data_IF_217229451875
#
_entry.id   IF_217229451875
#
_cell.length_a   1.000
_cell.length_b   1.000
_cell.length_c   1.000
_cell.angle_alpha   90.00
_cell.angle_beta   90.00
_cell.angle_gamma   90.00
#
_symmetry.space_group_name_H-M   'P 1'
#
loop_
_entity.id
_entity.type
_entity.pdbx_description
1 polymer ?
#
# COMPACT_ATOMS: atom_id res chain seq x y z
N UNK A 1 41.01 -22.69 70.22
CA UNK A 1 40.17 -23.56 70.52
C UNK A 1 39.60 -22.94 71.91
N UNK A 2 38.34 -23.57 72.03
CA UNK A 2 37.59 -23.19 73.43
C UNK A 2 37.59 -21.29 73.38
N UNK A 3 35.42 -21.50 73.94
CA UNK A 3 34.82 -20.26 73.72
C UNK A 3 35.32 -19.87 74.99
N UNK A 4 34.63 -18.47 75.30
CA UNK A 4 34.96 -17.48 76.42
C UNK A 4 33.27 -16.86 76.61
N UNK A 5 32.63 -16.90 77.84
CA UNK A 5 31.43 -16.96 78.05
C UNK A 5 31.04 -15.69 78.78
N UNK A 6 29.94 -15.42 79.24
CA UNK A 6 29.30 -14.28 79.92
C UNK A 6 29.05 -12.50 79.69
N UNK A 7 27.69 -11.96 79.69
CA UNK A 7 27.07 -11.18 80.86
C UNK A 7 27.67 -10.08 81.54
N UNK A 8 27.37 -8.46 80.55
CA UNK A 8 27.57 -7.59 81.61
C UNK A 8 26.57 -6.61 80.68
N UNK A 9 25.76 -5.15 80.91
CA UNK A 9 24.98 -5.12 82.25
C UNK A 9 23.78 -4.17 81.51
N UNK A 10 22.86 -3.91 82.33
CA UNK A 10 21.62 -2.68 82.09
C UNK A 10 22.50 -1.59 82.58
N UNK A 11 21.75 -0.33 81.97
CA UNK A 11 20.66 0.75 81.38
C UNK A 11 20.84 1.97 81.03
N UNK A 12 20.15 2.13 80.83
CA UNK A 12 18.93 2.43 79.64
C UNK A 12 18.71 4.66 79.35
N UNK A 13 18.58 4.69 78.02
CA UNK A 13 17.44 5.87 77.44
C UNK A 13 17.01 5.66 76.13
N UNK A 14 16.07 6.43 76.37
CA UNK A 14 14.90 6.10 75.01
C UNK A 14 14.83 8.07 74.04
N UNK A 15 14.51 7.59 73.07
CA UNK A 15 14.12 8.76 72.06
C UNK A 15 14.14 8.41 71.20
N UNK A 16 12.96 8.38 70.06
CA UNK A 16 12.08 7.72 68.84
C UNK A 16 12.98 8.91 68.12
N UNK A 17 13.20 8.01 67.13
CA UNK A 17 13.23 8.82 65.18
C UNK A 17 12.80 7.13 64.32
N UNK A 18 11.73 7.52 63.36
CA UNK A 18 11.90 7.07 62.39
C UNK A 18 12.93 7.30 61.01
N UNK A 19 13.49 6.48 60.41
CA UNK A 19 13.41 6.94 58.76
C UNK A 19 12.55 6.44 58.21
N UNK A 20 11.86 7.71 57.11
CA UNK A 20 10.68 7.73 56.26
C UNK A 20 10.88 6.88 55.08
N UNK A 21 10.35 5.87 54.67
CA UNK A 21 10.84 5.25 53.36
C UNK A 21 9.66 6.32 52.68
N UNK A 22 10.52 6.90 51.54
CA UNK A 22 9.79 7.45 50.17
C UNK A 22 9.95 7.08 48.94
N UNK A 23 9.57 5.80 49.11
CA UNK A 23 9.24 5.47 47.58
C UNK A 23 8.10 6.46 46.57
N UNK A 24 8.59 6.71 45.84
CA UNK A 24 7.56 7.74 44.93
C UNK A 24 7.35 6.86 43.91
N UNK A 25 5.64 6.69 44.38
CA UNK A 25 4.91 5.79 43.16
C UNK A 25 5.34 7.02 41.95
N UNK A 26 5.63 7.13 41.15
CA UNK A 26 5.73 7.62 39.73
C UNK A 26 4.26 7.54 39.30
N UNK A 27 3.06 8.28 39.26
CA UNK A 27 1.86 8.21 38.96
C UNK A 27 2.47 7.97 37.36
N UNK A 28 1.73 7.40 36.62
CA UNK A 28 1.91 7.80 34.87
C UNK A 28 0.85 8.64 34.90
N UNK A 29 1.24 9.55 34.01
CA UNK A 29 0.09 10.53 33.71
C UNK A 29 -0.58 9.78 32.48
N UNK A 30 -1.82 9.83 32.40
CA UNK A 30 -2.65 9.42 31.63
C UNK A 30 -2.59 10.51 29.71
N UNK A 31 -2.07 8.90 29.01
CA UNK A 31 -1.81 9.50 27.55
C UNK A 31 -3.21 10.02 26.96
N UNK A 32 -2.72 10.53 26.53
CA UNK A 32 -4.22 11.87 25.91
C UNK A 32 -4.41 11.79 24.39
N UNK A 33 -5.20 11.71 23.74
CA UNK A 33 -5.03 11.13 22.28
C UNK A 33 -4.95 12.11 21.64
N UNK A 34 -4.98 12.60 20.40
CA UNK A 34 -4.24 13.72 19.85
C UNK A 34 -3.41 14.61 20.03
N UNK A 35 -2.35 14.02 21.02
CA UNK A 35 -1.62 14.34 21.53
C UNK A 35 -0.28 13.96 21.21
N UNK A 36 0.94 15.13 20.52
CA UNK A 36 1.88 14.70 20.33
C UNK A 36 3.82 14.25 21.46
N UNK A 37 3.86 13.11 21.42
CA UNK A 37 4.55 12.29 21.82
C UNK A 37 5.84 12.00 22.11
N UNK A 38 6.48 11.70 22.44
CA UNK A 38 8.13 11.36 21.65
C UNK A 38 7.97 9.98 22.31
N UNK A 39 8.11 9.10 20.92
CA UNK A 39 7.53 8.02 20.74
C UNK A 39 8.65 6.50 20.15
N UNK A 40 9.46 5.33 20.73
CA UNK A 40 10.63 5.10 20.91
C UNK A 40 9.84 3.76 19.46
N UNK A 41 10.39 4.00 18.31
CA UNK A 41 10.48 2.92 16.80
C UNK A 41 11.36 1.53 17.56
N UNK A 42 10.29 0.54 16.40
CA UNK A 42 11.46 -0.42 16.64
C UNK A 42 12.75 -0.61 16.74
N UNK A 43 13.01 0.18 16.42
CA UNK A 43 14.63 0.48 15.70
C UNK A 43 15.62 0.96 17.10
N UNK A 44 14.70 1.07 18.10
CA UNK A 44 15.25 2.08 19.23
C UNK A 44 15.61 3.30 19.26
N UNK A 45 15.38 3.99 17.70
CA UNK A 45 15.12 5.88 17.64
C UNK A 45 13.90 6.24 18.34
N UNK A 46 14.01 7.21 19.06
CA UNK A 46 13.00 8.24 19.57
C UNK A 46 12.53 9.13 18.13
N UNK A 47 11.12 9.32 18.41
CA UNK A 47 10.74 10.11 16.57
C UNK A 47 9.26 10.45 17.93
N UNK A 48 8.71 11.84 17.66
CA UNK A 48 7.67 12.93 17.79
C UNK A 48 6.35 12.25 16.77
N UNK A 49 5.60 11.32 17.65
CA UNK A 49 4.05 11.09 16.79
C UNK A 49 2.92 11.27 17.40
N UNK A 50 2.13 11.42 17.03
CA UNK A 50 0.49 11.63 17.32
C UNK A 50 -0.20 10.64 18.11
N UNK A 51 -0.84 10.21 19.11
CA UNK A 51 -1.38 9.24 19.18
C UNK A 51 -2.67 9.05 18.95
N UNK A 52 -3.20 8.39 18.16
CA UNK A 52 -4.71 8.71 17.57
C UNK A 52 -5.66 8.28 18.36
N UNK A 53 -5.24 6.70 18.61
CA UNK A 53 -6.46 6.14 19.54
C UNK A 53 -5.51 5.11 20.05
N UNK A 54 -6.71 4.02 21.03
CA UNK A 54 -6.17 3.50 22.15
C UNK A 54 -6.76 1.92 21.84
N UNK A 55 -6.44 0.94 21.47
CA UNK A 55 -7.30 -0.43 22.19
C UNK A 55 -6.66 -1.47 23.28
N UNK A 56 -7.15 -1.85 24.11
CA UNK A 56 -6.97 -3.46 24.35
C UNK A 56 -6.20 -4.12 23.44
N UNK A 57 -5.00 -4.68 23.70
CA UNK A 57 -4.46 -5.79 22.75
C UNK A 57 -5.09 -7.28 23.09
N UNK A 58 -6.32 -7.79 22.15
CA UNK A 58 -6.75 -9.24 22.28
C UNK A 58 -5.79 -10.45 23.12
N UNK A 59 -4.76 -10.50 22.85
CA UNK A 59 -3.99 -11.71 23.69
C UNK A 59 -3.54 -11.56 24.80
N UNK A 60 -2.90 -10.24 24.93
CA UNK A 60 -2.07 -9.82 25.94
C UNK A 60 -2.86 -8.83 26.63
N UNK A 61 -4.48 -8.30 26.78
CA UNK A 61 -4.84 -7.91 27.72
C UNK A 61 -4.17 -6.57 28.27
N UNK A 62 -3.33 -6.12 26.92
CA UNK A 62 -2.28 -4.89 27.66
C UNK A 62 -2.99 -3.44 27.27
N UNK A 63 -2.74 -2.50 27.46
CA UNK A 63 -3.46 -1.02 26.54
C UNK A 63 -2.52 -1.04 25.74
N UNK A 64 -3.02 -0.38 24.49
CA UNK A 64 -1.79 -0.41 23.30
C UNK A 64 -2.48 1.22 22.59
N UNK A 65 -1.52 2.36 21.98
CA UNK A 65 -1.82 3.34 21.40
C UNK A 65 -1.51 3.28 19.58
N UNK A 66 -2.44 3.78 18.96
CA UNK A 66 -1.81 4.07 17.67
C UNK A 66 -1.25 5.34 17.32
N UNK A 67 0.06 5.01 16.91
CA UNK A 67 0.56 6.25 16.77
C UNK A 67 1.07 6.63 14.97
N UNK A 68 0.87 7.95 14.61
CA UNK A 68 1.26 8.46 13.17
C UNK A 68 2.03 9.06 13.61
N UNK A 69 3.82 8.71 12.90
CA UNK A 69 4.92 9.53 13.15
C UNK A 69 5.59 10.68 12.38
N UNK A 70 5.45 11.46 12.65
CA UNK A 70 5.22 13.23 12.61
C UNK A 70 6.31 13.03 11.24
N UNK A 71 5.90 13.71 9.73
CA UNK A 71 7.12 13.92 8.99
C UNK A 71 7.71 12.30 8.49
N UNK A 72 6.64 11.14 8.55
CA UNK A 72 6.80 10.17 8.13
C UNK A 72 5.46 9.63 7.64
N UNK A 73 6.23 8.31 6.61
CA UNK A 73 4.77 7.70 5.78
C UNK A 73 3.83 6.74 6.52
N UNK A 74 2.80 6.96 6.31
CA UNK A 74 1.50 6.08 7.12
C UNK A 74 1.54 4.98 7.35
N UNK A 75 2.45 4.34 6.28
CA UNK A 75 2.66 2.58 6.03
C UNK A 75 3.60 2.65 7.49
N UNK A 76 4.12 3.45 7.85
CA UNK A 76 5.12 3.06 9.51
C UNK A 76 4.32 3.16 10.36
N UNK A 77 3.16 3.95 10.48
CA UNK A 77 2.02 3.87 11.66
C UNK A 77 1.88 2.49 12.16
N UNK A 78 1.74 2.28 13.76
CA UNK A 78 1.96 1.02 14.21
C UNK A 78 1.31 1.42 16.02
N UNK A 79 0.63 0.11 16.27
CA UNK A 79 -0.03 -0.04 17.71
C UNK A 79 1.36 -0.79 18.90
N UNK A 80 1.28 0.69 19.33
CA UNK A 80 2.64 0.47 20.42
C UNK A 80 2.23 0.50 21.81
N UNK A 81 3.20 -0.04 22.67
CA UNK A 81 2.58 -0.40 24.15
C UNK A 81 3.00 1.10 25.04
N UNK A 82 2.35 1.31 26.21
CA UNK A 82 3.10 2.21 26.79
C UNK A 82 3.90 2.52 27.17
N UNK A 83 5.03 1.60 27.30
CA UNK A 83 6.46 1.38 27.31
C UNK A 83 7.30 1.85 26.65
N UNK A 84 6.94 1.75 25.19
CA UNK A 84 7.34 2.90 23.99
C UNK A 84 7.07 4.64 23.91
N UNK A 85 5.66 4.73 25.21
CA UNK A 85 5.98 6.53 24.92
C UNK A 85 6.54 6.93 26.36
N UNK A 86 7.34 8.04 25.71
CA UNK A 86 8.06 8.56 27.14
C UNK A 86 6.72 10.14 27.37
N UNK A 87 6.39 9.21 28.67
CA UNK A 87 4.90 10.32 29.52
C UNK A 87 5.74 10.91 30.73
N UNK A 88 7.34 11.22 30.91
CA UNK A 88 7.81 12.09 31.23
C UNK A 88 8.55 13.42 31.22
N UNK A 89 8.39 13.30 29.39
CA UNK A 89 8.15 14.16 28.44
C UNK A 89 7.00 15.07 28.38
N UNK A 90 6.69 16.21 29.32
CA UNK A 90 5.23 16.65 28.96
C UNK A 90 4.89 16.79 27.32
N UNK A 91 3.87 16.53 27.10
CA UNK A 91 3.42 16.65 25.56
C UNK A 91 3.41 17.42 24.73
N UNK A 92 3.92 17.54 24.00
CA UNK A 92 3.92 19.02 23.00
C UNK A 92 2.95 19.18 22.42
N UNK A 93 1.91 20.35 23.21
CA UNK A 93 0.71 21.33 23.01
C UNK A 93 1.19 21.63 21.47
N UNK A 94 0.48 21.53 20.87
CA UNK A 94 0.09 21.79 19.16
C UNK A 94 -0.49 22.94 19.54
N UNK A 95 0.11 24.00 19.78
CA UNK A 95 -0.65 25.26 19.47
C UNK A 95 -1.17 25.62 17.67
N UNK A 96 -2.49 24.86 17.83
CA UNK A 96 -3.13 24.96 16.66
C UNK A 96 -3.13 26.56 16.42
N UNK A 97 -2.42 27.11 15.24
CA UNK A 97 -2.39 28.97 15.31
C UNK A 97 -4.11 29.11 14.03
N UNK A 98 -5.06 28.84 14.72
CA UNK A 98 -6.28 29.21 14.20
C UNK A 98 -6.45 30.44 14.07
N UNK A 99 -6.55 31.91 13.22
CA UNK A 99 -6.99 32.49 13.57
C UNK A 99 -8.69 32.81 12.93
N UNK A 100 -8.60 33.58 14.49
CA UNK A 100 -10.49 33.72 14.52
C UNK A 100 -11.20 34.76 13.65
N UNK A 101 -11.59 34.35 12.43
CA UNK A 101 -12.77 35.03 12.01
C UNK A 101 -14.19 34.92 13.11
N UNK A 102 -14.38 35.85 13.05
CA UNK A 102 -15.76 36.34 14.19
C UNK A 102 -17.20 35.51 13.91
N UNK A 103 -17.58 35.01 14.72
CA UNK A 103 -19.04 34.34 14.56
C UNK A 103 -20.18 35.62 14.54
N UNK A 104 -21.07 35.77 13.49
CA UNK A 104 -22.43 36.30 13.41
C UNK A 104 -23.68 35.38 13.85
N UNK A 105 -23.91 35.61 14.81
CA UNK A 105 -25.23 34.59 15.41
C UNK A 105 -26.57 34.43 15.15
N UNK A 106 -26.99 33.26 14.43
CA UNK A 106 -28.49 33.53 13.76
C UNK A 106 -29.18 31.99 14.97
N UNK A 107 -29.93 32.29 15.29
CA UNK A 107 -31.13 31.40 16.12
C UNK A 107 -32.21 30.88 15.29
N UNK A 108 -32.82 29.86 15.34
CA UNK A 108 -33.68 28.97 14.88
C UNK A 108 -33.60 27.37 14.59
N UNK A 109 -35.02 26.23 15.07
CA UNK A 109 -35.20 25.79 15.67
C UNK A 109 -35.16 24.40 15.79
N UNK A 110 -35.09 23.59 17.00
CA UNK A 110 -35.12 22.06 16.95
C UNK A 110 -36.33 21.31 15.89
N UNK A 111 -36.46 20.61 15.07
CA UNK A 111 -37.59 20.17 14.04
C UNK A 111 -37.75 18.46 14.76
N UNK A 112 -38.30 18.05 15.91
CA UNK A 112 -38.61 16.61 15.90
C UNK A 112 -38.81 15.61 14.96
N UNK A 113 -38.01 14.91 14.47
CA UNK A 113 -38.14 13.75 13.58
C UNK A 113 -39.76 13.19 13.60
N UNK A 114 -39.92 12.51 12.13
CA UNK A 114 -41.58 11.94 12.19
C UNK A 114 -41.10 10.33 12.01
N UNK A 115 -42.03 9.37 12.74
CA UNK A 115 -42.28 8.10 12.57
C UNK A 115 -41.50 7.51 11.24
N UNK A 116 -41.92 8.43 10.47
CA UNK A 116 -41.24 7.45 8.84
C UNK A 116 -39.77 7.76 8.80
N UNK A 117 -38.97 8.60 9.25
CA UNK A 117 -37.95 8.55 9.21
C UNK A 117 -36.96 7.24 10.08
N UNK A 118 -37.55 7.15 11.33
CA UNK A 118 -37.08 6.44 11.98
C UNK A 118 -37.15 4.73 11.78
N UNK A 119 -38.27 4.72 10.77
CA UNK A 119 -38.02 3.43 10.12
C UNK A 119 -37.16 3.15 9.21
N UNK A 120 -36.44 4.10 8.11
CA UNK A 120 -35.52 4.08 7.41
C UNK A 120 -34.13 3.59 8.47
N UNK A 121 -33.91 4.48 9.70
CA UNK A 121 -32.51 4.27 10.47
C UNK A 121 -32.68 3.03 10.98
N UNK A 122 -33.33 2.04 11.13
CA UNK A 122 -33.50 1.00 11.40
C UNK A 122 -33.44 -0.32 10.72
N UNK A 123 -33.23 0.23 9.36
CA UNK A 123 -33.49 -0.89 8.46
C UNK A 123 -31.72 -0.61 7.16
N UNK A 124 -30.51 -0.07 8.34
CA UNK A 124 -29.34 0.48 7.58
C UNK A 124 -28.15 -0.70 7.91
N UNK A 125 -28.78 -1.87 8.48
CA UNK A 125 -27.45 -2.63 8.58
C UNK A 125 -26.69 -3.79 7.35
N UNK A 126 -26.61 -2.82 6.49
CA UNK A 126 -25.67 -3.43 5.25
C UNK A 126 -24.99 -2.28 4.59
N UNK A 127 -23.68 -2.36 5.22
CA UNK A 127 -22.30 -1.54 4.63
C UNK A 127 -22.17 -1.23 2.89
N UNK A 128 -23.16 -1.52 2.55
CA UNK A 128 -23.51 -1.23 1.15
C UNK A 128 -23.67 0.08 0.49
N UNK A 129 -23.84 1.07 0.72
CA UNK A 129 -23.90 2.32 -0.24
C UNK A 129 -23.26 3.81 0.29
N UNK A 130 -22.01 3.46 0.69
CA UNK A 130 -21.53 4.60 1.38
C UNK A 130 -20.36 4.68 0.35
N UNK A 131 -19.95 3.68 -1.18
CA UNK A 131 -18.96 4.29 -2.34
C UNK A 131 -19.83 4.10 -3.16
N UNK A 132 -20.66 4.95 -3.97
CA UNK A 132 -20.70 5.44 -5.15
C UNK A 132 -22.28 6.22 -5.04
N UNK A 133 -21.85 7.85 -4.84
CA UNK A 133 -22.81 8.50 -5.71
C UNK A 133 -21.67 9.51 -6.23
N UNK A 134 -21.63 9.86 -7.77
CA UNK A 134 -20.83 10.77 -8.06
C UNK A 134 -21.84 12.11 -8.94
N UNK A 135 -22.94 12.27 -7.43
CA UNK A 135 -23.85 13.30 -8.21
C UNK A 135 -23.71 15.06 -7.55
N UNK A 136 -22.76 15.54 -8.31
CA UNK A 136 -23.11 17.02 -8.46
C UNK A 136 -22.83 17.96 -7.32
N UNK A 137 -22.46 17.41 -6.04
CA UNK A 137 -21.94 18.69 -4.97
C UNK A 137 -21.11 18.44 -4.35
N UNK A 138 -20.01 19.80 -4.66
CA UNK A 138 -18.71 19.33 -3.85
C UNK A 138 -18.71 19.32 -2.62
N UNK A 139 -19.10 19.81 -2.04
CA UNK A 139 -19.20 20.08 0.17
C UNK A 139 -19.75 18.47 0.46
N UNK A 140 -20.33 17.54 -0.34
CA UNK A 140 -20.81 16.62 -0.11
C UNK A 140 -19.70 15.39 -0.16
N UNK A 141 -18.92 15.27 -1.23
CA UNK A 141 -17.62 14.84 -2.05
C UNK A 141 -16.59 14.87 -0.68
N UNK A 142 -16.24 16.51 -0.19
CA UNK A 142 -14.92 16.43 0.50
C UNK A 142 -15.79 16.35 1.96
N UNK A 143 -16.85 16.21 2.12
CA UNK A 143 -17.25 15.81 3.41
C UNK A 143 -17.09 13.92 3.63
N UNK A 144 -17.68 13.58 3.23
CA UNK A 144 -17.55 11.83 2.57
C UNK A 144 -16.08 11.34 2.79
N UNK A 145 -14.95 12.31 1.93
CA UNK A 145 -13.39 12.10 2.22
C UNK A 145 -12.88 12.48 3.09
N UNK A 146 -13.54 12.99 4.18
CA UNK A 146 -12.79 13.41 5.47
C UNK A 146 -13.44 12.30 5.88
N UNK A 147 -14.44 12.04 6.13
CA UNK A 147 -15.21 10.65 7.12
C UNK A 147 -14.73 9.53 6.52
N UNK A 148 -14.42 9.37 5.36
CA UNK A 148 -13.42 8.31 4.76
C UNK A 148 -12.01 7.95 5.53
N UNK A 149 -11.31 9.80 5.32
CA UNK A 149 -10.32 9.43 6.15
C UNK A 149 -9.89 8.85 7.11
N UNK A 150 -10.90 9.73 8.43
CA UNK A 150 -11.09 9.49 9.35
C UNK A 150 -11.20 8.12 9.79
N UNK A 151 -12.16 7.57 9.36
CA UNK A 151 -12.18 6.27 9.28
C UNK A 151 -10.93 5.36 8.95
N UNK A 152 -10.33 5.28 8.26
CA UNK A 152 -9.18 4.73 7.42
C UNK A 152 -8.06 4.99 7.89
N UNK A 153 -7.77 5.85 8.88
CA UNK A 153 -6.68 6.36 10.03
C UNK A 153 -6.32 5.53 10.59
N UNK A 154 -6.93 4.56 11.22
CA UNK A 154 -6.20 3.37 11.95
C UNK A 154 -6.41 2.34 11.34
N UNK A 155 -5.26 1.53 10.81
CA UNK A 155 -5.23 0.02 10.48
C UNK A 155 -5.59 -0.44 11.69
N UNK A 156 -6.85 -1.71 11.99
CA UNK A 156 -6.79 -2.51 13.27
C UNK A 156 -6.28 -4.09 12.45
N UNK A 157 -5.92 -4.46 11.74
CA UNK A 157 -5.26 -5.33 10.90
C UNK A 157 -3.70 -4.89 10.80
N UNK A 158 -3.31 -5.65 11.84
CA UNK A 158 -1.57 -5.42 11.92
C UNK A 158 -1.04 -6.12 11.24
N UNK A 159 -1.31 -7.74 11.01
CA UNK A 159 -0.82 -8.96 10.24
C UNK A 159 -1.40 -9.52 9.39
N UNK A 160 -1.04 -9.84 8.20
CA UNK A 160 -1.81 -10.99 7.32
C UNK A 160 -0.94 -12.27 7.33
N UNK A 161 -1.45 -13.13 7.45
CA UNK A 161 -0.90 -14.84 7.70
C UNK A 161 -0.89 -14.98 5.52
N UNK A 162 0.14 -15.13 5.00
CA UNK A 162 -0.05 -15.62 3.59
C UNK A 162 0.93 -16.86 3.30
N UNK A 163 0.47 -17.86 3.18
CA UNK A 163 1.25 -18.72 2.74
C UNK A 163 2.21 -19.16 4.22
N UNK A 164 3.40 -19.15 4.00
CA UNK A 164 4.53 -19.51 4.91
C UNK A 164 4.84 -18.25 5.14
N UNK A 165 4.47 -16.72 4.88
CA UNK A 165 4.87 -15.71 5.62
C UNK A 165 3.81 -14.79 6.66
N UNK A 166 4.16 -14.43 7.82
CA UNK A 166 3.22 -13.29 8.26
C UNK A 166 3.88 -12.05 7.79
N UNK A 167 3.11 -11.20 7.47
CA UNK A 167 3.12 -9.34 6.83
C UNK A 167 2.66 -8.50 7.87
N UNK A 168 3.32 -7.90 8.22
CA UNK A 168 3.13 -6.27 8.74
C UNK A 168 2.42 -5.33 7.42
N UNK A 169 0.95 -5.49 8.13
CA UNK A 169 0.21 -4.78 7.26
C UNK A 169 0.67 -2.68 7.35
N UNK A 170 0.51 -2.56 6.05
CA UNK A 170 1.20 -0.91 6.17
C UNK A 170 -0.52 -0.23 6.09
N UNK A 171 -1.52 -0.08 5.62
CA UNK A 171 -2.67 0.69 5.21
C UNK A 171 -4.11 -0.27 5.34
N UNK A 172 -4.97 0.31 6.13
CA UNK A 172 -6.39 0.25 5.98
C UNK A 172 -6.94 -0.70 4.87
N UNK A 173 -7.32 -1.30 4.63
CA UNK A 173 -8.05 -2.36 3.70
C UNK A 173 -9.93 -2.81 4.34
N UNK A 174 -10.71 -2.31 3.80
CA UNK A 174 -12.11 -2.36 3.97
C UNK A 174 -12.49 -3.91 3.65
N UNK A 175 -12.15 -4.79 4.55
CA UNK A 175 -12.61 -5.98 4.41
C UNK A 175 -14.07 -6.07 5.79
N UNK A 176 -15.08 -7.00 5.30
CA UNK A 176 -16.02 -6.69 6.30
C UNK A 176 -16.02 -6.79 8.27
N UNK A 177 -16.88 -6.09 8.41
CA UNK A 177 -16.57 -5.89 10.21
C UNK A 177 -16.04 -6.91 10.92
N UNK A 178 -16.71 -8.00 10.78
CA UNK A 178 -16.28 -9.22 11.51
C UNK A 178 -14.85 -9.35 11.65
N UNK A 179 -13.86 -9.38 10.06
CA UNK A 179 -12.60 -8.95 10.08
C UNK A 179 -11.80 -7.78 10.33
N UNK A 180 -12.30 -6.88 10.14
CA UNK A 180 -11.67 -5.36 9.83
C UNK A 180 -10.85 -4.78 11.45
N UNK A 181 -11.49 -5.59 12.56
CA UNK A 181 -11.04 -5.54 14.07
C UNK A 181 -9.91 -6.21 14.21
N UNK A 182 -9.64 -7.21 13.57
CA UNK A 182 -8.79 -8.65 14.01
C UNK A 182 -7.39 -7.90 13.81
N UNK A 183 -6.46 -8.77 14.69
CA UNK A 183 -5.11 -8.05 14.64
C UNK A 183 -4.46 -9.17 13.75
N UNK A 184 -4.75 -9.80 13.56
CA UNK A 184 -4.35 -10.98 12.51
C UNK A 184 -5.22 -11.54 11.93
N UNK A 185 -4.81 -11.25 10.30
CA UNK A 185 -6.26 -11.86 9.44
C UNK A 185 -4.82 -12.98 8.24
N UNK A 186 -5.87 -14.64 8.21
CA UNK A 186 -5.61 -15.70 7.43
C UNK A 186 -5.77 -15.85 6.46
N UNK A 187 -5.01 -15.97 5.30
CA UNK A 187 -5.04 -15.76 3.99
C UNK A 187 -4.71 -16.84 2.94
N UNK A 188 -5.69 -17.53 2.45
CA UNK A 188 -5.31 -18.52 1.58
C UNK A 188 -4.28 -18.50 0.18
N UNK A 189 -3.39 -18.68 0.07
CA UNK A 189 -2.29 -17.96 -1.22
C UNK A 189 -2.71 -18.86 -2.71
N UNK A 190 -3.75 -19.63 -2.45
CA UNK A 190 -4.00 -20.24 -4.31
C UNK A 190 -5.73 -19.40 -4.33
N UNK A 191 -6.48 -19.54 -3.22
CA UNK A 191 -7.84 -18.59 -3.86
C UNK A 191 -8.14 -17.10 -3.01
N UNK A 192 -7.03 -17.05 -2.20
CA UNK A 192 -7.53 -15.89 -1.16
C UNK A 192 -8.61 -15.09 -0.71
N UNK A 193 -9.24 -16.19 -0.57
CA UNK A 193 -10.39 -16.38 0.83
C UNK A 193 -9.72 -16.16 1.94
N UNK A 194 -10.60 -14.78 2.69
CA UNK A 194 -9.73 -14.65 4.03
C UNK A 194 -10.32 -15.27 5.28
N UNK A 195 -9.60 -15.25 5.94
CA UNK A 195 -10.61 -16.39 7.32
C UNK A 195 -9.83 -16.10 9.21
N UNK A 196 -10.64 -15.96 9.96
CA UNK A 196 -10.40 -15.31 10.84
C UNK A 196 -9.60 -16.16 11.94
N UNK A 197 -9.50 -17.44 11.61
CA UNK A 197 -8.87 -18.40 12.50
C UNK A 197 -7.70 -18.97 11.73
N UNK A 198 -6.88 -19.44 12.15
CA UNK A 198 -5.16 -20.68 11.98
C UNK A 198 -6.08 -21.97 11.83
N UNK A 199 -6.96 -21.84 13.05
CA UNK A 199 -7.39 -23.26 12.32
C UNK A 199 -8.72 -23.70 11.61
N UNK A 200 -8.83 -22.64 10.97
CA UNK A 200 -10.30 -22.04 9.67
C UNK A 200 -9.07 -22.29 8.25
N UNK A 201 -7.87 -22.13 8.44
CA UNK A 201 -7.16 -22.22 7.69
C UNK A 201 -6.62 -23.19 7.44
N UNK A 202 -6.20 -23.77 8.21
CA UNK A 202 -5.66 -25.28 7.82
C UNK A 202 -6.94 -26.50 8.09
N UNK A 203 -7.91 -26.31 8.14
CA UNK A 203 -9.41 -27.12 7.36
C UNK A 203 -9.59 -26.23 6.26
N UNK A 204 -9.36 -25.53 5.99
CA UNK A 204 -9.49 -24.97 4.51
C UNK A 204 -8.37 -25.58 3.41
N UNK A 205 -7.05 -25.35 4.02
CA UNK A 205 -5.58 -26.06 3.22
C UNK A 205 -5.85 -27.43 2.75
N UNK A 206 -6.46 -28.14 3.51
CA UNK A 206 -6.53 -29.99 3.14
C UNK A 206 -8.05 -29.83 2.67
N UNK A 207 -8.93 -28.97 2.41
CA UNK A 207 -9.93 -28.63 1.47
C UNK A 207 -9.88 -28.74 -0.01
N UNK A 208 -9.15 -27.10 -0.19
CA UNK A 208 -9.03 -26.25 -1.11
C UNK A 208 -8.58 -26.87 -2.45
N UNK A 209 -9.02 -27.27 -3.28
CA UNK A 209 -8.86 -27.92 -4.58
C UNK A 209 -7.95 -26.71 -5.34
N UNK A 210 -7.74 -25.33 -5.07
CA UNK A 210 -7.20 -24.34 -6.20
C UNK A 210 -6.01 -24.40 -5.60
N UNK A 211 -4.73 -24.95 -6.63
CA UNK A 211 -3.21 -24.74 -6.65
C UNK A 211 -2.45 -23.74 -7.47
N UNK A 212 -3.42 -22.85 -7.90
CA UNK A 212 -2.92 -21.68 -8.91
C UNK A 212 -4.06 -20.52 -9.00
N UNK A 213 -3.82 -19.53 -9.53
CA UNK A 213 -4.77 -18.23 -9.86
C UNK A 213 -5.83 -18.88 -11.09
N UNK A 214 -7.00 -18.53 -10.75
CA UNK A 214 -7.97 -18.48 -11.71
C UNK A 214 -7.49 -17.92 -13.06
N UNK A 215 -8.16 -17.94 -14.28
CA UNK A 215 -8.10 -17.20 -15.42
C UNK A 215 -7.19 -18.28 -16.69
N UNK A 216 -6.10 -17.88 -17.53
CA UNK A 216 -5.64 -18.48 -18.60
C UNK A 216 -4.33 -17.89 -18.24
N UNK A 217 -3.14 -19.18 -18.15
CA UNK A 217 -1.99 -19.08 -18.36
C UNK A 217 -1.57 -18.50 -19.44
N UNK A 218 -0.76 -17.00 -19.67
CA UNK A 218 -0.60 -16.18 -20.78
C UNK A 218 1.08 -16.50 -20.99
N UNK A 219 1.61 -16.77 -19.44
CA UNK A 219 3.12 -16.87 -19.65
C UNK A 219 4.17 -18.11 -18.84
N UNK A 220 4.97 -18.76 -19.00
CA UNK A 220 5.15 -19.37 -18.61
C UNK A 220 6.67 -19.82 -19.13
N UNK A 221 7.67 -18.99 -17.94
CA UNK A 221 9.51 -19.00 -18.25
C UNK A 221 10.32 -19.63 -16.72
N UNK A 222 10.80 -20.76 -16.65
CA UNK A 222 11.23 -21.46 -15.59
C UNK A 222 10.38 -21.65 -14.46
N UNK A 223 10.76 -20.49 -13.63
CA UNK A 223 9.71 -21.06 -12.06
C UNK A 223 9.13 -19.70 -11.85
N UNK A 224 8.65 -19.34 -12.89
CA UNK A 224 7.51 -18.11 -13.49
C UNK A 224 6.61 -18.20 -14.26
N UNK A 225 5.58 -17.93 -13.76
CA UNK A 225 4.26 -18.01 -14.32
C UNK A 225 3.07 -16.64 -14.47
N UNK A 226 2.77 -16.37 -15.15
CA UNK A 226 1.49 -15.45 -15.40
C UNK A 226 0.33 -15.35 -16.02
N UNK A 227 -0.87 -15.77 -15.11
CA UNK A 227 -2.18 -15.79 -15.33
C UNK A 227 -2.58 -14.19 -15.46
N UNK A 228 -3.69 -14.33 -16.57
CA UNK A 228 -4.79 -13.17 -17.33
C UNK A 228 -6.39 -13.84 -16.64
N UNK A 229 -6.82 -13.14 -15.76
CA UNK A 229 -7.95 -13.42 -15.16
C UNK A 229 -8.66 -12.34 -15.28
N UNK A 230 -10.08 -12.27 -15.76
CA UNK A 230 -11.09 -11.06 -15.84
C UNK A 230 -11.89 -11.00 -14.89
N UNK A 231 -12.02 -9.62 -14.20
CA UNK A 231 -12.71 -9.32 -12.82
C UNK A 231 -13.92 -9.61 -13.09
N UNK A 232 -14.90 -9.66 -14.24
CA UNK A 232 -16.39 -10.18 -14.86
C UNK A 232 -15.95 -11.34 -14.67
N UNK A 233 -15.59 -12.60 -14.98
CA UNK A 233 -15.48 -13.81 -14.73
C UNK A 233 -15.18 -14.48 -13.13
N UNK A 234 -14.17 -14.02 -13.12
CA UNK A 234 -13.57 -14.21 -11.48
C UNK A 234 -14.00 -13.31 -10.38
N UNK A 235 -14.95 -12.80 -9.96
CA UNK A 235 -14.85 -11.37 -8.95
C UNK A 235 -14.44 -11.51 -8.12
N UNK A 236 -15.21 -12.85 -7.65
CA UNK A 236 -14.83 -13.28 -5.72
C UNK A 236 -13.22 -13.18 -5.61
N UNK A 237 -12.67 -13.86 -6.64
CA UNK A 237 -11.44 -13.58 -6.15
C UNK A 237 -10.39 -12.67 -6.49
N UNK A 238 -10.77 -11.99 -7.62
CA UNK A 238 -10.39 -10.44 -7.95
C UNK A 238 -10.42 -9.25 -6.81
N UNK A 239 -11.92 -9.52 -6.31
CA UNK A 239 -12.45 -8.93 -4.85
C UNK A 239 -10.99 -9.04 -3.80
N UNK A 240 -11.36 -10.16 -3.60
CA UNK A 240 -10.08 -10.80 -2.54
C UNK A 240 -8.32 -10.21 -2.73
N UNK A 241 -8.66 -10.47 -3.80
CA UNK A 241 -6.81 -9.91 -4.44
C UNK A 241 -7.01 -8.28 -4.31
N UNK A 242 -7.60 -7.66 -4.42
CA UNK A 242 -8.22 -5.87 -4.40
C UNK A 242 -7.72 -5.96 -2.90
N UNK A 243 -8.85 -6.28 -1.93
CA UNK A 243 -8.71 -6.36 -0.37
C UNK A 243 -7.57 -6.38 -0.07
N UNK A 244 -6.60 -7.24 -0.02
CA UNK A 244 -5.16 -8.54 0.02
C UNK A 244 -4.31 -6.70 -0.46
N UNK A 245 -4.52 -6.12 -1.80
CA UNK A 245 -3.99 -5.25 -2.38
C UNK A 245 -3.90 -3.49 -1.25
N UNK A 246 -5.01 -3.37 -0.90
CA UNK A 246 -5.39 -2.58 -0.34
C UNK A 246 -4.89 -1.82 0.88
N UNK A 247 -4.29 -3.54 1.65
CA UNK A 247 -2.97 -3.47 2.36
C UNK A 247 -1.78 -2.61 2.69
N UNK A 248 -1.95 -2.26 1.62
CA UNK A 248 -0.04 -2.71 1.23
C UNK A 248 -0.29 -1.29 0.11
N UNK A 249 -1.26 -1.00 -0.76
CA UNK A 249 -1.66 0.01 -1.57
C UNK A 249 -2.26 1.57 -0.74
N UNK A 250 -1.96 2.73 -0.71
CA UNK A 250 -2.39 3.72 0.20
C UNK A 250 -3.78 4.21 -0.74
N UNK A 251 -3.79 4.61 -2.06
CA UNK A 251 -4.44 5.23 -2.79
C UNK A 251 -5.71 4.28 -3.56
N UNK A 252 -5.75 2.96 -2.95
CA UNK A 252 -6.63 2.37 -4.41
C UNK A 252 -7.80 2.26 -3.67
N UNK A 253 -8.78 3.09 -4.45
CA UNK A 253 -10.02 3.46 -4.38
C UNK A 253 -11.16 2.46 -4.83
N UNK A 254 -10.40 1.43 -6.25
CA UNK A 254 -11.81 0.59 -6.53
C UNK A 254 -11.59 -0.73 -6.13
N UNK A 255 -11.86 -1.57 -5.00
CA UNK A 255 -12.19 -2.77 -4.66
C UNK A 255 -12.92 -3.78 -4.94
N UNK A 256 -14.45 -3.45 -4.73
CA UNK A 256 -15.62 -4.00 -5.37
C UNK A 256 -16.12 -4.51 -6.84
N UNK A 257 -15.85 -3.27 -7.06
CA UNK A 257 -15.85 -3.43 -8.84
C UNK A 257 -14.89 -3.43 -9.94
N UNK A 258 -15.09 -5.28 -9.49
CA UNK A 258 -13.36 -5.16 -10.30
C UNK A 258 -14.12 -5.73 -12.03
N UNK A 259 -15.12 -5.79 -12.60
CA UNK A 259 -15.83 -6.38 -13.30
C UNK A 259 -15.17 -5.21 -14.53
N UNK A 260 -14.23 -4.08 -14.61
CA UNK A 260 -14.15 -3.50 -15.57
C UNK A 260 -12.64 -3.90 -15.89
N UNK A 261 -11.79 -4.79 -15.36
CA UNK A 261 -10.64 -4.35 -14.98
C UNK A 261 -10.12 -6.36 -15.26
N UNK A 262 -8.87 -6.52 -16.12
CA UNK A 262 -8.20 -7.51 -16.23
C UNK A 262 -7.16 -7.52 -15.14
N UNK A 263 -6.54 -8.52 -14.40
CA UNK A 263 -5.88 -8.89 -13.50
C UNK A 263 -4.43 -10.13 -13.88
N UNK A 264 -3.41 -9.06 -13.90
CA UNK A 264 -2.20 -10.19 -14.52
C UNK A 264 -1.38 -10.79 -13.47
N UNK A 265 -1.77 -11.92 -13.32
CA UNK A 265 -1.18 -12.22 -11.46
C UNK A 265 -0.19 -12.99 -11.76
N UNK A 266 1.21 -12.38 -10.91
CA UNK A 266 1.89 -13.39 -11.17
C UNK A 266 2.39 -14.19 -10.17
N UNK A 267 2.92 -15.74 -10.16
CA UNK A 267 3.61 -16.23 -9.60
C UNK A 267 4.63 -16.54 -9.82
N UNK A 268 5.73 -17.01 -8.67
CA UNK A 268 6.38 -18.32 -8.32
C UNK A 268 6.12 -19.71 -8.46
N UNK A 269 6.59 -20.89 -9.08
CA UNK A 269 6.08 -22.21 -9.88
C UNK A 269 6.75 -23.26 -8.97
N UNK A 270 6.58 -24.24 -8.08
CA UNK A 270 7.26 -25.10 -7.58
C UNK A 270 6.49 -26.61 -7.54
N UNK A 271 6.46 -27.70 -6.86
CA UNK A 271 5.83 -28.72 -6.44
C UNK A 271 4.62 -28.69 -5.97
N UNK A 272 4.27 -28.24 -5.22
CA UNK A 272 2.65 -27.83 -4.69
C UNK A 272 2.15 -26.71 -5.95
N UNK A 273 2.65 -25.92 -5.94
CA UNK A 273 1.85 -24.98 -7.20
C UNK A 273 2.22 -23.53 -7.78
N UNK A 274 1.23 -22.95 -8.02
CA UNK A 274 1.56 -21.63 -8.51
C UNK A 274 1.55 -20.26 -7.29
N UNK A 275 2.46 -19.76 -6.64
CA UNK A 275 2.20 -19.18 -5.39
C UNK A 275 2.54 -17.78 -5.77
N UNK A 276 0.71 -17.05 -5.89
CA UNK A 276 1.17 -15.49 -6.14
C UNK A 276 2.12 -14.34 -5.44
N UNK A 277 3.12 -13.91 -6.11
CA UNK A 277 4.04 -13.12 -5.90
C UNK A 277 3.84 -11.61 -6.05
N UNK A 278 2.79 -10.66 -6.71
CA UNK A 278 2.12 -9.73 -7.28
C UNK A 278 1.65 -9.99 -8.42
N UNK A 279 0.61 -9.02 -8.70
CA UNK A 279 0.04 -8.34 -9.91
C UNK A 279 0.12 -6.84 -10.53
N UNK A 280 -0.61 -6.86 -11.64
CA UNK A 280 -0.79 -5.41 -12.10
C UNK A 280 -2.52 -5.41 -12.53
N UNK A 281 -3.19 -4.76 -12.33
CA UNK A 281 -4.16 -4.70 -12.87
C UNK A 281 -5.01 -3.53 -14.44
N UNK A 282 -5.20 -3.77 -14.98
CA UNK A 282 -5.70 -3.02 -16.39
C UNK A 282 -6.81 -2.81 -16.80
N UNK A 283 -7.23 -1.43 -16.81
CA UNK A 283 -9.04 -1.49 -17.53
C UNK A 283 -9.02 -1.91 -18.89
N UNK A 284 -10.10 -2.68 -18.86
CA UNK A 284 -10.61 -3.47 -20.47
C UNK A 284 -10.37 -2.06 -21.42
N UNK A 285 -11.00 -1.32 -20.97
CA UNK A 285 -11.23 0.51 -21.76
C UNK A 285 -10.68 1.00 -20.85
N UNK A 286 -9.15 2.05 -21.10
CA UNK A 286 -8.95 3.30 -20.33
C UNK A 286 -9.04 4.04 -21.61
N UNK A 287 -9.80 5.26 -20.65
CA UNK A 287 -9.91 6.68 -21.54
C UNK A 287 -8.47 7.28 -22.31
N UNK A 288 -7.65 7.01 -20.77
CA UNK A 288 -6.09 7.80 -20.96
C UNK A 288 -5.51 6.88 -21.23
N UNK A 289 -5.52 5.71 -21.78
CA UNK A 289 -4.49 5.07 -22.56
C UNK A 289 -3.40 4.10 -21.43
N UNK A 290 -3.45 4.13 -20.04
CA UNK A 290 -3.16 3.75 -18.88
C UNK A 290 -2.90 1.91 -19.08
N UNK A 291 -2.01 1.74 -19.42
CA UNK A 291 -1.48 0.23 -19.31
C UNK A 291 -1.35 -0.95 -18.03
N UNK A 292 -1.54 0.12 -17.12
CA UNK A 292 -1.50 -0.40 -15.58
C UNK A 292 -2.01 0.63 -14.98
N UNK A 293 -3.41 0.22 -13.85
CA UNK A 293 -3.93 0.97 -13.25
C UNK A 293 -3.57 1.14 -11.67
N UNK A 294 -3.46 -0.16 -11.46
CA UNK A 294 -2.15 -0.85 -10.31
C UNK A 294 -1.80 -2.00 -10.06
N UNK A 295 -0.32 -1.82 -9.49
CA UNK A 295 1.05 -2.64 -9.44
C UNK A 295 0.76 -3.04 -7.96
N UNK A 296 1.52 -3.95 -7.73
CA UNK A 296 2.03 -4.49 -6.45
C UNK A 296 2.29 -5.62 -6.41
N UNK A 297 3.73 -5.91 -5.72
CA UNK A 297 4.46 -7.19 -5.38
C UNK A 297 4.06 -7.09 -4.14
N UNK A 298 4.48 -8.50 -3.33
CA UNK A 298 3.93 -8.73 -1.74
C UNK A 298 4.86 -8.18 -1.48
N UNK A 299 5.08 -7.90 0.04
CA UNK A 299 6.25 -7.95 0.75
C UNK A 299 7.24 -8.41 0.76
N UNK A 300 6.96 -9.86 0.88
CA UNK A 300 8.14 -10.58 1.10
C UNK A 300 8.89 -10.88 -0.29
N UNK A 301 8.31 -10.29 -1.39
CA UNK A 301 8.87 -10.72 -2.76
C UNK A 301 9.57 -9.62 -3.50
N UNK A 302 9.39 -8.36 -2.50
CA UNK A 302 10.08 -6.93 -3.62
C UNK A 302 11.68 -7.13 -3.45
N UNK A 303 11.99 -6.00 -4.40
CA UNK A 303 13.59 -6.25 -4.43
C UNK A 303 14.42 -7.21 -5.37
N UNK A 304 13.31 -8.43 -5.35
CA UNK A 304 13.71 -9.63 -6.58
C UNK A 304 13.31 -9.30 -7.84
N UNK A 305 13.48 -8.21 -8.02
CA UNK A 305 12.92 -7.71 -9.81
C UNK A 305 11.69 -7.69 -10.42
N UNK A 306 11.28 -8.49 -9.46
CA UNK A 306 9.47 -8.69 -9.84
C UNK A 306 8.75 -7.72 -10.23
N UNK A 307 8.84 -6.54 -9.26
CA UNK A 307 8.01 -5.21 -9.99
C UNK A 307 8.76 -4.66 -11.28
N UNK A 308 9.88 -4.61 -11.65
CA UNK A 308 10.52 -4.58 -13.15
C UNK A 308 9.85 -5.43 -13.82
N UNK A 309 9.56 -6.55 -13.99
CA UNK A 309 8.99 -7.78 -14.61
C UNK A 309 7.65 -7.77 -14.70
N UNK A 310 7.12 -7.15 -13.87
CA UNK A 310 5.36 -6.76 -14.47
C UNK A 310 5.15 -5.96 -15.08
N UNK A 311 5.92 -4.63 -14.89
CA UNK A 311 6.42 -3.36 -15.58
C UNK A 311 6.63 -3.56 -17.31
N UNK A 312 7.87 -4.64 -17.35
CA UNK A 312 8.29 -5.14 -18.29
C UNK A 312 6.76 -5.59 -19.18
N UNK A 313 6.27 -6.68 -18.66
CA UNK A 313 4.93 -7.56 -19.44
C UNK A 313 3.76 -6.30 -19.93
N UNK A 314 3.55 -5.29 -18.68
CA UNK A 314 2.81 -4.67 -19.64
C UNK A 314 2.77 -4.16 -20.34
N UNK A 315 4.22 -3.50 -20.86
CA UNK A 315 4.43 -3.04 -22.62
C UNK A 315 4.57 -4.06 -23.32
N UNK A 316 5.46 -4.99 -23.02
CA UNK A 316 5.21 -6.49 -23.73
C UNK A 316 3.44 -6.42 -24.35
N UNK A 317 2.56 -6.82 -23.66
CA UNK A 317 0.89 -6.58 -24.18
C UNK A 317 0.85 -4.94 -24.73
N UNK A 318 1.41 -3.65 -24.53
CA UNK A 318 0.84 -2.43 -24.99
C UNK A 318 1.66 -2.65 -26.67
N UNK A 319 2.39 -3.10 -26.96
CA UNK A 319 3.70 -3.60 -28.03
C UNK A 319 2.46 -4.42 -29.00
N UNK A 320 1.96 -5.52 -28.15
CA UNK A 320 1.37 -6.96 -28.99
C UNK A 320 -0.69 -5.67 -29.57
N UNK A 321 -0.62 -4.86 -28.48
CA UNK A 321 -1.93 -4.11 -28.84
C UNK A 321 -1.48 -3.27 -30.06
N UNK A 322 -0.04 -2.38 -30.24
CA UNK A 322 0.34 -1.69 -30.76
C UNK A 322 -0.28 -0.30 -30.75
N UNK A 323 -0.82 -0.18 -29.34
CA UNK A 323 -0.43 1.04 -28.77
C UNK A 323 0.41 1.58 -27.24
N UNK A 324 0.92 3.01 -27.69
CA UNK A 324 1.38 3.32 -26.71
C UNK A 324 0.79 3.21 -25.02
N UNK A 325 1.19 3.33 -23.87
CA UNK A 325 0.77 3.49 -22.34
C UNK A 325 1.52 3.69 -21.39
N UNK A 326 1.28 4.71 -20.45
CA UNK A 326 1.68 5.00 -19.55
C UNK A 326 0.74 4.27 -17.95
N UNK A 327 1.53 4.25 -16.54
CA UNK A 327 0.75 4.21 -15.63
C UNK A 327 -0.02 4.91 -15.60
N UNK A 328 -1.29 4.60 -14.81
CA UNK A 328 -2.07 4.96 -13.49
C UNK A 328 -1.07 6.67 -12.99
N UNK A 329 -2.03 7.66 -12.65
CA UNK A 329 -1.27 8.66 -12.00
C UNK A 329 -2.33 8.99 -11.01
N UNK A 330 -1.93 9.59 -9.24
CA UNK A 330 -0.51 9.50 -8.79
C UNK A 330 0.29 8.17 -8.76
N UNK A 331 1.79 7.92 -9.17
CA UNK A 331 2.14 6.58 -8.73
C UNK A 331 2.79 6.84 -7.29
N UNK A 332 2.66 5.43 -6.74
CA UNK A 332 3.46 5.84 -4.79
C UNK A 332 5.17 5.57 -5.53
N UNK A 333 5.61 5.94 -4.30
CA UNK A 333 7.40 6.32 -4.96
C UNK A 333 8.38 5.17 -4.97
N UNK A 334 7.83 4.33 -4.67
CA UNK A 334 8.78 3.02 -4.89
C UNK A 334 8.50 2.69 -6.70
N UNK A 335 6.79 3.00 -6.90
CA UNK A 335 6.50 3.03 -7.93
C UNK A 335 7.51 3.90 -8.75
N UNK A 336 7.12 5.27 -8.93
CA UNK A 336 8.30 6.20 -9.51
C UNK A 336 9.56 5.78 -9.77
N UNK A 337 10.32 5.28 -8.57
CA UNK A 337 11.99 4.84 -9.11
C UNK A 337 11.81 3.37 -9.63
N UNK A 338 10.48 2.74 -9.44
CA UNK A 338 10.76 1.18 -10.27
C UNK A 338 10.43 1.55 -11.90
N UNK A 339 9.50 2.54 -11.94
CA UNK A 339 9.15 2.93 -13.71
C UNK A 339 10.61 3.72 -14.10
N UNK A 340 11.04 4.82 -13.80
CA UNK A 340 12.41 5.34 -14.33
C UNK A 340 13.39 4.96 -14.02
N UNK A 341 13.82 3.71 -13.43
CA UNK A 341 14.44 2.18 -13.40
C UNK A 341 14.51 1.20 -14.73
N UNK A 342 13.17 1.44 -15.25
CA UNK A 342 13.03 0.44 -16.40
C UNK A 342 13.26 1.38 -17.52
N UNK A 343 12.11 2.79 -17.76
CA UNK A 343 12.04 3.22 -19.06
C UNK A 343 13.85 3.60 -19.12
N UNK A 344 14.56 4.06 -17.97
CA UNK A 344 16.06 4.98 -18.14
C UNK A 344 16.98 3.12 -19.17
N UNK A 345 16.41 2.11 -18.59
CA UNK A 345 17.01 0.79 -18.72
C UNK A 345 16.78 0.08 -20.11
N UNK A 346 15.16 0.36 -20.73
CA UNK A 346 15.32 0.08 -22.14
C UNK A 346 15.44 0.90 -22.80
N UNK A 347 15.36 2.45 -22.63
CA UNK A 347 15.78 3.69 -23.65
C UNK A 347 17.29 3.55 -23.47
N UNK A 348 18.64 3.41 -22.83
CA UNK A 348 19.39 3.26 -23.13
C UNK A 348 19.96 1.65 -23.61
N UNK A 349 19.62 0.53 -23.94
CA UNK A 349 19.58 -0.45 -24.39
C UNK A 349 20.04 -0.09 -26.00
N UNK A 350 18.72 0.32 -25.90
CA UNK A 350 17.99 0.64 -28.03
C UNK A 350 19.15 1.83 -28.29
N UNK A 351 19.23 2.82 -27.39
CA UNK A 351 20.34 4.16 -27.64
C UNK A 351 22.05 3.44 -27.85
N UNK A 352 21.97 2.37 -27.30
CA UNK A 352 23.76 1.60 -27.33
C UNK A 352 23.30 0.64 -28.78
N UNK A 353 22.53 -0.08 -29.42
CA UNK A 353 22.55 -0.89 -30.62
C UNK A 353 21.93 0.55 -31.47
N UNK A 354 21.64 1.39 -31.55
CA UNK A 354 21.01 2.16 -32.68
C UNK A 354 22.45 2.28 -33.84
N UNK A 355 22.13 2.31 -34.66
CA UNK A 355 23.00 2.87 -35.63
C UNK A 355 22.38 4.05 -36.71
N UNK A 356 22.16 5.29 -35.93
CA UNK A 356 21.55 6.52 -36.64
C UNK A 356 21.30 7.05 -35.59
N UNK A 357 20.53 8.31 -36.25
CA UNK A 357 20.13 9.18 -35.26
C UNK A 357 18.53 9.00 -35.11
N UNK A 358 18.61 8.38 -33.87
CA UNK A 358 16.81 8.34 -33.28
C UNK A 358 16.03 9.34 -33.00
N UNK A 359 14.89 9.26 -33.30
CA UNK A 359 13.67 10.34 -32.84
C UNK A 359 12.74 9.65 -31.52
N UNK A 360 12.19 10.60 -30.82
CA UNK A 360 11.57 10.19 -29.84
C UNK A 360 10.43 9.12 -30.71
N UNK A 361 9.52 9.94 -31.55
CA UNK A 361 8.27 8.29 -31.87
C UNK A 361 9.19 7.37 -32.37
N UNK A 362 10.25 7.17 -32.98
CA UNK A 362 10.78 5.75 -33.29
C UNK A 362 10.81 4.94 -31.66
N UNK A 363 11.34 5.65 -30.56
CA UNK A 363 11.01 4.92 -29.32
C UNK A 363 9.97 4.54 -28.44
N UNK A 364 8.87 5.52 -29.09
CA UNK A 364 8.08 5.13 -28.90
C UNK A 364 7.17 4.16 -29.57
N UNK A 365 7.04 3.60 -30.58
CA UNK A 365 6.47 2.52 -31.28
C UNK A 365 7.45 1.62 -30.96
N UNK A 366 8.47 1.17 -30.57
CA UNK A 366 9.60 0.54 -30.63
C UNK A 366 9.05 -0.22 -28.79
N UNK A 367 9.01 0.40 -28.31
CA UNK A 367 9.18 0.53 -26.58
C UNK A 367 7.17 0.54 -26.12
N UNK A 368 6.30 0.95 -27.01
CA UNK A 368 4.80 1.05 -26.34
C UNK A 368 4.78 2.02 -25.19
N UNK A 369 6.21 2.93 -24.57
CA UNK A 369 6.11 3.92 -24.05
C UNK A 369 5.44 5.40 -24.24
N UNK A 370 5.05 5.86 -23.70
CA UNK A 370 4.13 7.08 -24.51
C UNK A 370 5.46 8.23 -24.25
N UNK A 371 5.66 8.81 -25.57
CA UNK A 371 6.76 10.07 -25.85
C UNK A 371 6.93 11.29 -24.41
N UNK A 372 5.83 11.21 -23.61
CA UNK A 372 6.02 12.21 -22.46
C UNK A 372 7.01 11.78 -21.59
N UNK A 373 6.84 9.83 -21.15
CA UNK A 373 7.61 9.11 -20.53
C UNK A 373 8.73 8.91 -21.17
N UNK A 374 8.98 9.08 -22.11
CA UNK A 374 10.54 9.12 -22.49
C UNK A 374 11.39 10.27 -22.59
N UNK A 375 10.69 11.72 -23.10
CA UNK A 375 11.05 13.21 -22.81
C UNK A 375 11.66 12.81 -21.60
N UNK A 376 10.66 12.46 -20.68
CA UNK A 376 11.06 13.20 -18.97
C UNK A 376 12.55 12.37 -18.79
N UNK A 377 11.87 10.32 -19.46
CA UNK A 377 13.52 9.77 -18.64
C UNK A 377 14.43 10.50 -19.19
N UNK A 378 14.67 10.56 -20.53
CA UNK A 378 15.87 11.31 -21.40
C UNK A 378 16.44 12.78 -20.64
N UNK A 379 15.62 13.44 -20.14
CA UNK A 379 15.42 14.60 -19.31
C UNK A 379 16.29 14.64 -18.05
N UNK A 380 15.98 13.69 -17.76
CA UNK A 380 16.48 13.07 -16.41
C UNK A 380 17.81 12.47 -16.41
N UNK A 381 18.23 11.93 -17.52
CA UNK A 381 19.33 11.22 -18.06
C UNK A 381 20.26 12.40 -18.86
N UNK A 382 20.01 13.70 -18.83
CA UNK A 382 20.65 14.87 -19.87
C UNK A 382 21.11 14.55 -21.00
N UNK A 383 20.67 13.72 -21.46
CA UNK A 383 20.63 13.31 -22.99
C UNK A 383 19.55 13.73 -24.56
N UNK A 384 18.94 14.14 -24.12
CA UNK A 384 17.68 15.39 -24.98
C UNK A 384 17.92 16.89 -24.89
N UNK A 385 17.59 17.47 -25.36
CA UNK A 385 17.88 19.21 -26.01
C UNK A 385 16.38 19.21 -26.55
N UNK A 386 15.83 20.37 -26.68
CA UNK A 386 14.91 21.10 -27.11
C UNK A 386 15.62 22.17 -28.26
N UNK A 387 15.03 22.10 -29.41
CA UNK A 387 15.44 22.74 -30.56
C UNK A 387 14.50 23.10 -31.58
N UNK A 388 14.39 23.98 -31.77
CA UNK A 388 13.02 24.64 -32.91
C UNK A 388 11.83 24.27 -32.75
N UNK A 389 11.48 24.40 -31.30
CA UNK A 389 10.49 23.64 -30.73
C UNK A 389 9.90 21.96 -30.32
N UNK A 390 11.05 21.43 -31.02
CA UNK A 390 11.25 19.97 -31.06
C UNK A 390 12.08 19.37 -30.00
N UNK A 391 11.78 18.05 -29.17
CA UNK A 391 12.88 17.41 -28.55
C UNK A 391 13.94 16.31 -29.59
N UNK A 392 14.92 16.94 -28.99
CA UNK A 392 16.00 16.08 -30.39
C UNK A 392 17.25 15.63 -29.39
N UNK A 393 17.35 13.74 -29.20
CA UNK A 393 18.19 13.19 -28.88
C UNK A 393 19.58 13.45 -28.86
N UNK A 394 20.36 13.39 -28.01
CA UNK A 394 21.82 14.22 -28.03
C UNK A 394 22.71 13.84 -27.64
N UNK A 395 22.92 12.48 -27.71
CA UNK A 395 23.95 11.58 -27.38
C UNK A 395 25.05 10.86 -28.65
N UNK A 396 26.36 10.89 -27.97
CA UNK A 396 26.93 9.57 -28.32
C UNK A 396 27.12 8.27 -27.86
N UNK A 397 27.54 7.18 -28.62
CA UNK A 397 27.49 5.81 -28.12
C UNK A 397 28.64 6.10 -26.90
N UNK A 398 29.75 6.58 -26.70
CA UNK A 398 30.37 6.81 -25.23
C UNK A 398 29.79 7.40 -24.56
N UNK A 399 28.90 8.31 -24.54
CA UNK A 399 28.20 8.74 -23.33
C UNK A 399 27.18 7.91 -22.97
N UNK A 400 26.38 6.70 -23.83
CA UNK A 400 25.29 6.00 -23.59
C UNK A 400 26.19 4.83 -22.66
N UNK A 401 27.27 4.09 -23.20
CA UNK A 401 27.82 3.58 -22.51
C UNK A 401 28.76 3.99 -21.29
N UNK A 402 28.90 5.11 -20.92
CA UNK A 402 29.65 5.66 -19.53
C UNK A 402 28.35 5.78 -18.67
N UNK A 403 26.67 5.98 -19.17
CA UNK A 403 25.78 6.21 -18.51
C UNK A 403 25.69 4.54 -17.90
N UNK A 404 25.45 3.20 -18.59
CA UNK A 404 25.10 2.23 -18.79
C UNK A 404 26.18 1.43 -17.52
N UNK A 405 27.35 2.36 -17.35
CA UNK A 405 28.93 2.01 -16.84
C UNK A 405 28.37 2.75 -15.19
N UNK A 406 27.40 3.52 -15.31
CA UNK A 406 27.32 3.97 -13.86
C UNK A 406 26.87 3.22 -12.62
N UNK A 407 26.51 3.49 -11.23
CA UNK A 407 25.99 2.35 -10.54
C UNK A 407 24.73 2.58 -10.72
N UNK A 408 23.63 3.94 -11.12
CA UNK A 408 22.86 4.21 -10.98
C UNK A 408 21.75 3.04 -12.28
N UNK A 409 22.39 2.78 -13.13
CA UNK A 409 22.12 1.72 -14.01
C UNK A 409 22.31 0.71 -13.33
N UNK A 410 21.31 -0.16 -13.12
CA UNK A 410 21.01 -1.17 -13.02
C UNK A 410 20.01 -2.58 -13.74
N UNK A 411 20.42 -3.38 -14.45
CA UNK A 411 19.89 -3.95 -15.42
C UNK A 411 18.71 -5.20 -14.85
N UNK A 412 17.56 -5.29 -15.22
CA UNK A 412 16.61 -6.15 -14.04
C UNK A 412 16.83 -7.32 -13.90
N UNK A 413 16.63 -8.06 -13.01
CA UNK A 413 16.88 -9.39 -12.76
C UNK A 413 16.23 -10.16 -13.51
N UNK A 414 14.90 -9.86 -13.91
CA UNK A 414 13.92 -10.21 -14.22
C UNK A 414 13.75 -9.95 -15.77
N UNK A 415 13.42 -10.66 -17.23
CA UNK A 415 13.45 -10.10 -18.10
C UNK A 415 11.86 -10.65 -18.79
N UNK A 416 10.97 -10.35 -19.29
CA UNK A 416 9.72 -10.65 -19.89
C UNK A 416 10.22 -11.07 -21.64
N UNK A 417 10.43 -12.37 -21.42
CA UNK A 417 10.82 -13.19 -22.89
C UNK A 417 9.30 -13.34 -24.18
N UNK A 418 9.35 -12.42 -24.69
CA UNK A 418 8.39 -12.39 -25.61
C UNK A 418 8.02 -13.54 -26.34
N UNK A 419 8.90 -14.57 -26.74
CA UNK A 419 8.59 -15.74 -27.30
C UNK A 419 8.28 -16.74 -26.16
N UNK A 420 7.87 -16.54 -25.10
CA UNK A 420 7.08 -17.58 -24.00
C UNK A 420 5.94 -16.36 -23.26
N UNK A 421 5.63 -15.21 -24.04
CA UNK A 421 4.23 -14.49 -24.00
C UNK A 421 3.12 -15.15 -25.18
N UNK A 422 2.37 -16.21 -24.29
CA UNK A 422 0.79 -16.84 -25.15
C UNK A 422 -0.36 -15.77 -25.57
N UNK A 423 -0.06 -14.66 -26.17
CA UNK A 423 -1.30 -13.50 -25.28
C UNK A 423 -2.10 -13.58 -27.06
N UNK A 424 -3.48 -13.31 -27.22
CA UNK A 424 -3.99 -12.35 -28.03
C UNK A 424 -4.69 -11.19 -27.50
N UNK A 425 -5.15 -10.47 -28.03
CA UNK A 425 -6.10 -9.17 -28.02
C UNK A 425 -6.99 -9.57 -28.00
N UNK A 426 -7.94 -9.59 -26.92
CA UNK A 426 -9.33 -9.34 -27.17
C UNK A 426 -9.60 -8.67 -28.16
N UNK A 427 -10.61 -8.84 -29.18
CA UNK A 427 -11.38 -7.38 -30.32
C UNK A 427 -11.90 -6.63 -29.57
N UNK A 428 -11.29 -5.44 -29.08
CA UNK A 428 -12.00 -4.13 -28.82
C UNK A 428 -12.81 -3.96 -29.84
N UNK A 429 -14.43 -3.23 -29.45
CA UNK A 429 -15.14 -3.05 -30.36
C UNK A 429 -15.07 -1.71 -30.70
N UNK A 430 -14.20 -1.13 -31.88
CA UNK A 430 -14.22 0.15 -32.42
C UNK A 430 -14.97 0.86 -31.89
N UNK A 431 -14.81 1.66 -30.96
CA UNK A 431 -15.41 2.46 -31.05
C UNK A 431 -16.20 3.43 -31.97
N UNK A 432 -16.74 3.62 -32.79
CA UNK A 432 -17.75 4.70 -34.16
C UNK A 432 -17.59 6.57 -33.72
N UNK A 433 -16.26 6.51 -33.53
CA UNK A 433 -16.12 8.18 -33.34
C UNK A 433 -17.44 8.42 -34.37
N UNK A 434 -18.02 9.51 -33.63
CA UNK A 434 -19.48 10.49 -34.75
C UNK A 434 -18.58 11.08 -35.87
N UNK A 435 -18.97 10.94 -37.13
CA UNK A 435 -19.19 12.12 -38.35
C UNK A 435 -19.20 13.22 -37.55
N UNK A 436 -18.37 13.95 -37.71
CA UNK A 436 -18.18 15.60 -37.57
C UNK A 436 -19.23 15.90 -38.70
N UNK A 437 -20.32 15.87 -39.08
CA UNK A 437 -21.23 17.27 -39.76
C UNK A 437 -20.73 18.28 -39.99
#
# INVERSE_FOLDING_TARGET
MSECEMVSTSAPAVSSIQPSSSQEKKESSAITLGSMYWIQRKEEEWCLGEVIESRIHPDTLKQEYYVHYKDFDRRLDEWVMVDRVDTARNPVEVVMTVTPSTPEANTHPERKMTRTLKRKHEESNNLQPILMERSGDDSNALALEKEHENITKVKYIDKVVFGKYEIDVWYYSPYPEEYSKLNRLFICQYCLKYMRYERSLREHSISCEHRQPPGQEIYRKGPVSVFEADGLHHKLYCQCLCLLAKLFLDHKTLFFDVEPFLFYLLTEVDKEGCHLVGYFSKEKESPEGNNIACLLVLPPYQRKGYGKFLISLSYELSKLENVAGSPEKPLSDLGKLTYRSYWSWVLLNILKEARGVLTIRELSDTTAVTQEDIISTLQSLNIVKYWKGQHVICVTPKQVEEIIRSSQYKPPLLVVDPDSLRWQSTPTKKVKTPRKT
#
